data_IF_143720264781
#
_entry.id   IF_143720264781
#
_cell.length_a   1.000
_cell.length_b   1.000
_cell.length_c   1.000
_cell.angle_alpha   90.00
_cell.angle_beta   90.00
_cell.angle_gamma   90.00
#
_symmetry.space_group_name_H-M   'P 1'
#
loop_
_entity.id
_entity.type
_entity.pdbx_description
1 polymer ?
#
# COMPACT_ATOMS: atom_id res chain seq x y z
N UNK A 1 19.46 -22.44 3.41
CA UNK A 1 18.10 -22.35 3.68
C UNK A 1 17.59 -22.25 5.04
N UNK A 2 18.00 -22.87 6.01
CA UNK A 2 17.82 -23.26 7.40
C UNK A 2 18.47 -21.57 7.89
N UNK A 3 19.28 -21.42 7.68
CA UNK A 3 19.57 -19.71 8.18
C UNK A 3 19.17 -19.08 7.66
N UNK A 4 18.23 -18.41 6.39
CA UNK A 4 18.18 -17.27 5.92
C UNK A 4 16.39 -17.67 6.30
N UNK A 5 15.45 -18.68 6.52
CA UNK A 5 14.04 -18.99 7.18
C UNK A 5 14.54 -18.53 8.71
N UNK A 6 15.37 -18.75 9.73
CA UNK A 6 15.55 -18.02 10.66
C UNK A 6 15.89 -16.74 10.86
N UNK A 7 16.65 -16.06 9.68
CA UNK A 7 16.84 -14.43 9.61
C UNK A 7 15.47 -13.90 9.09
N UNK A 8 14.67 -14.76 8.71
CA UNK A 8 13.04 -13.99 8.47
C UNK A 8 12.40 -13.91 9.47
N UNK A 9 12.30 -14.95 10.25
CA UNK A 9 11.78 -15.18 11.65
C UNK A 9 11.78 -14.09 12.33
N UNK A 10 13.45 -14.01 12.46
CA UNK A 10 13.73 -13.16 13.60
C UNK A 10 13.45 -11.64 13.02
N UNK A 11 13.38 -11.57 12.00
CA UNK A 11 12.99 -10.30 11.52
C UNK A 11 11.71 -9.80 11.65
N UNK A 12 10.98 -10.58 11.69
CA UNK A 12 9.15 -10.90 11.60
C UNK A 12 9.02 -10.14 13.62
N UNK A 13 9.29 -11.11 14.10
CA UNK A 13 9.80 -10.99 15.55
C UNK A 13 10.17 -9.43 15.77
N UNK A 14 11.55 -8.83 15.22
CA UNK A 14 11.43 -7.31 15.35
C UNK A 14 10.49 -6.12 15.44
N UNK A 15 9.84 -7.07 13.80
CA UNK A 15 8.38 -6.22 13.24
C UNK A 15 7.98 -5.95 14.57
N UNK A 16 7.26 -7.02 15.12
CA UNK A 16 6.27 -7.02 16.20
C UNK A 16 6.75 -6.53 17.24
N UNK A 17 7.44 -6.16 17.89
CA UNK A 17 8.17 -5.88 18.93
C UNK A 17 8.92 -4.19 18.52
N UNK A 18 8.38 -3.56 17.30
CA UNK A 18 8.71 -2.18 17.12
C UNK A 18 9.97 -1.61 16.31
N UNK A 19 11.00 -2.61 16.42
CA UNK A 19 12.52 -2.69 16.56
C UNK A 19 12.75 -2.86 15.01
N UNK A 20 12.16 -1.47 14.70
CA UNK A 20 11.96 -1.46 13.06
C UNK A 20 13.51 -1.66 12.36
N UNK A 21 14.65 -0.43 12.69
CA UNK A 21 16.04 -0.42 12.37
C UNK A 21 16.99 -1.59 12.34
N UNK A 22 16.26 -2.46 13.94
CA UNK A 22 16.83 -4.08 13.58
C UNK A 22 16.28 -5.24 12.47
N UNK A 23 15.45 -5.32 12.56
CA UNK A 23 14.07 -5.82 11.24
C UNK A 23 14.82 -5.44 10.14
N UNK A 24 14.83 -3.82 9.47
CA UNK A 24 15.68 -3.74 8.07
C UNK A 24 16.91 -4.80 8.20
N UNK A 25 17.75 -4.37 8.96
CA UNK A 25 19.11 -4.73 8.80
C UNK A 25 18.72 -6.47 8.92
N UNK A 26 18.16 -6.82 9.30
CA UNK A 26 17.69 -8.86 8.99
C UNK A 26 17.46 -8.72 8.01
N UNK A 27 16.63 -7.82 7.39
CA UNK A 27 16.15 -8.31 5.80
C UNK A 27 17.14 -7.64 4.94
N UNK A 28 17.76 -7.45 5.39
CA UNK A 28 19.04 -6.90 4.04
C UNK A 28 20.29 -7.69 4.64
N UNK A 29 20.56 -9.15 5.04
CA UNK A 29 20.92 -10.16 5.22
C UNK A 29 20.35 -10.88 4.63
N UNK A 30 19.05 -10.88 4.46
CA UNK A 30 18.12 -12.12 3.66
C UNK A 30 18.30 -11.48 2.03
N UNK A 31 18.24 -10.17 1.69
CA UNK A 31 18.34 -9.98 0.55
C UNK A 31 19.45 -10.00 -0.14
N UNK A 32 20.48 -9.91 0.96
CA UNK A 32 22.09 -10.21 0.37
C UNK A 32 22.43 -11.83 0.07
N UNK A 33 21.72 -12.65 0.78
CA UNK A 33 21.92 -13.60 0.88
C UNK A 33 20.88 -14.24 -0.61
N UNK A 34 19.64 -13.93 -1.08
CA UNK A 34 19.01 -14.61 -2.11
C UNK A 34 17.74 -12.92 -2.68
N UNK A 35 18.71 -12.24 -3.37
CA UNK A 35 17.90 -11.25 -3.71
C UNK A 35 16.88 -10.82 -4.21
N UNK A 36 16.51 -12.64 -4.70
CA UNK A 36 14.96 -12.84 -5.09
C UNK A 36 13.78 -13.13 -4.21
N UNK A 37 14.59 -13.38 -2.89
CA UNK A 37 13.15 -13.16 -1.80
C UNK A 37 12.05 -12.07 -1.58
N UNK A 38 11.33 -12.42 -2.30
CA UNK A 38 9.85 -11.34 -2.21
C UNK A 38 9.75 -10.79 -0.87
N UNK A 39 9.32 -11.55 -0.63
CA UNK A 39 9.01 -11.66 1.43
C UNK A 39 10.36 -10.49 2.01
N UNK A 40 11.53 -10.96 1.76
CA UNK A 40 12.26 -9.99 2.28
C UNK A 40 12.52 -8.50 1.78
N UNK A 41 11.88 -8.54 0.52
CA UNK A 41 11.96 -7.30 0.43
C UNK A 41 10.62 -6.12 0.76
N UNK A 42 9.67 -7.32 0.66
CA UNK A 42 7.80 -6.74 1.48
C UNK A 42 8.60 -6.17 2.66
N UNK A 43 9.41 -6.91 3.43
CA UNK A 43 9.51 -6.86 5.24
C UNK A 43 10.25 -5.99 5.50
N UNK A 44 11.14 -5.41 4.50
CA UNK A 44 11.95 -4.29 4.09
C UNK A 44 11.37 -3.40 3.86
N UNK A 45 10.52 -3.21 3.35
CA UNK A 45 9.63 -2.27 2.79
C UNK A 45 8.90 -1.85 3.77
N UNK A 46 7.97 -3.02 4.64
CA UNK A 46 6.89 -2.43 5.78
C UNK A 46 7.88 -1.78 7.15
N UNK A 47 8.88 -2.76 7.33
CA UNK A 47 10.30 -2.10 8.71
C UNK A 47 10.31 -0.41 8.13
N UNK A 48 10.39 -0.41 7.05
CA UNK A 48 11.18 0.54 6.58
C UNK A 48 10.49 2.16 6.77
N UNK A 49 9.01 2.08 6.66
CA UNK A 49 8.09 3.10 6.84
C UNK A 49 8.32 3.23 8.79
N UNK A 50 8.26 2.55 9.52
CA UNK A 50 9.17 3.13 10.96
C UNK A 50 10.27 3.76 10.94
N UNK A 51 11.51 3.69 9.96
CA UNK A 51 12.49 4.00 10.38
C UNK A 51 12.74 5.77 9.40
N UNK A 52 13.09 6.50 10.55
CA UNK A 52 13.47 7.88 9.70
C UNK A 52 14.34 8.22 9.04
N UNK A 53 15.32 7.61 9.20
CA UNK A 53 16.30 7.69 8.54
C UNK A 53 16.59 7.21 6.50
N UNK A 54 15.39 6.45 6.28
CA UNK A 54 15.03 6.00 5.44
C UNK A 54 14.24 7.08 4.48
N UNK A 55 14.60 7.24 2.96
CA UNK A 55 13.81 8.44 2.34
C UNK A 55 12.63 7.35 1.21
N UNK A 56 11.46 8.46 1.31
CA UNK A 56 10.37 7.76 0.87
C UNK A 56 10.80 7.09 -0.96
N UNK A 57 11.75 7.01 -1.10
CA UNK A 57 12.21 6.31 -2.53
C UNK A 57 12.58 5.50 -1.97
N UNK A 58 13.68 5.01 -1.28
CA UNK A 58 14.25 3.80 -0.66
C UNK A 58 13.08 2.32 0.05
N UNK A 59 12.31 3.18 0.82
CA UNK A 59 10.80 2.51 1.12
C UNK A 59 10.21 2.23 -0.58
N UNK A 60 9.84 3.14 -1.52
CA UNK A 60 8.82 2.82 -2.50
C UNK A 60 9.79 1.90 -3.38
N UNK A 61 10.85 1.95 -3.50
CA UNK A 61 11.83 1.19 -4.55
C UNK A 61 11.81 -0.82 -3.76
N UNK A 62 11.98 -0.53 -2.32
CA UNK A 62 11.43 -2.01 -1.72
C UNK A 62 10.27 -2.80 -1.80
N UNK A 63 8.91 -1.91 -1.72
CA UNK A 63 7.72 -2.37 -2.09
C UNK A 63 7.40 -2.74 -3.61
N UNK A 64 8.31 -1.86 -4.67
CA UNK A 64 8.00 -1.99 -5.77
C UNK A 64 8.79 -3.84 -5.96
N UNK A 65 9.84 -3.68 -5.97
CA UNK A 65 10.67 -4.84 -5.82
C UNK A 65 10.27 -5.71 -5.40
N UNK A 66 9.47 -5.95 -4.36
CA UNK A 66 8.66 -7.40 -3.54
C UNK A 66 7.92 -7.52 -4.89
N UNK A 67 6.62 -6.84 -5.14
CA UNK A 67 5.83 -6.56 -6.41
C UNK A 67 6.39 -7.07 -7.51
N UNK A 68 7.42 -6.99 -8.01
CA UNK A 68 8.59 -7.38 -9.46
C UNK A 68 8.35 -8.95 -9.37
N UNK A 69 8.65 -9.45 -7.84
CA UNK A 69 9.44 -10.54 -7.75
C UNK A 69 7.92 -11.80 -7.60
N UNK A 70 6.77 -11.06 -7.46
CA UNK A 70 5.65 -11.75 -6.88
C UNK A 70 4.44 -11.05 -7.34
N UNK A 71 3.92 -11.04 -8.63
CA UNK A 71 3.34 -10.08 -9.36
C UNK A 71 1.77 -10.15 -9.14
N UNK A 72 1.79 -11.63 -8.35
CA UNK A 72 -0.03 -12.33 -7.86
C UNK A 72 0.00 -11.82 -6.91
N UNK A 73 0.67 -11.59 -5.13
CA UNK A 73 0.05 -11.30 -4.31
C UNK A 73 -0.22 -9.55 -4.16
N UNK A 74 -1.49 -10.29 -3.71
CA UNK A 74 -2.80 -9.49 -3.34
C UNK A 74 -1.87 -8.17 -2.22
N UNK A 75 -1.56 -8.77 -1.21
CA UNK A 75 -1.01 -8.26 0.30
C UNK A 75 -0.18 -7.14 -0.78
N UNK A 76 0.98 -7.52 -1.40
CA UNK A 76 1.97 -6.76 -2.00
C UNK A 76 1.53 -5.51 -2.39
N UNK A 77 0.40 -5.93 -3.42
CA UNK A 77 0.05 -4.71 -4.67
C UNK A 77 -0.30 -3.20 -3.35
N UNK A 78 -1.52 -4.37 -2.54
CA UNK A 78 -2.48 -3.51 -2.10
C UNK A 78 -1.40 -2.51 -0.52
N UNK A 79 -0.45 -3.14 0.06
CA UNK A 79 0.33 -2.26 0.80
C UNK A 79 1.27 -1.28 -0.01
N UNK A 80 1.82 -1.68 -1.33
CA UNK A 80 2.43 -0.76 -2.32
C UNK A 80 1.39 0.69 -2.16
N UNK A 81 0.11 -0.01 -2.76
CA UNK A 81 -1.03 1.03 -2.82
C UNK A 81 -0.82 2.16 -1.84
N UNK A 82 -1.20 1.38 -0.27
CA UNK A 82 -1.05 2.09 0.44
C UNK A 82 0.17 3.35 0.91
N UNK A 83 1.06 2.50 0.71
CA UNK A 83 2.60 3.80 0.73
C UNK A 83 2.34 4.56 -0.64
N UNK A 84 1.93 4.37 -1.36
CA UNK A 84 2.26 5.23 -2.63
C UNK A 84 0.74 6.36 -2.54
N UNK A 85 -0.18 6.37 -1.58
CA UNK A 85 -1.18 7.01 -0.64
C UNK A 85 -0.29 8.45 -0.06
N UNK A 86 0.14 8.01 0.86
CA UNK A 86 1.10 8.62 1.66
C UNK A 86 2.04 9.57 1.11
N UNK A 87 2.87 8.90 -0.26
CA UNK A 87 3.82 9.36 -0.38
C UNK A 87 3.03 10.52 -1.87
N UNK A 88 2.07 10.38 -2.08
CA UNK A 88 0.63 11.59 -3.11
C UNK A 88 0.85 10.92 -4.61
N UNK A 89 1.18 9.72 -4.74
CA UNK A 89 1.54 8.60 -6.08
C UNK A 89 0.05 8.39 -6.27
N UNK A 90 -1.04 9.09 -6.42
CA UNK A 90 -2.37 8.99 -6.45
C UNK A 90 -2.55 7.56 -7.50
N UNK A 91 -2.60 8.30 -8.72
CA UNK A 91 -2.59 7.22 -9.80
C UNK A 91 -1.78 6.04 -9.84
N UNK A 92 -0.76 5.75 -9.35
CA UNK A 92 0.09 4.58 -9.47
C UNK A 92 -0.49 3.67 -7.96
N UNK A 93 -0.94 4.48 -7.06
CA UNK A 93 -1.85 3.71 -5.93
C UNK A 93 -3.27 3.38 -6.05
N UNK A 94 -3.66 3.86 -6.87
CA UNK A 94 -5.22 3.31 -7.55
C UNK A 94 -5.12 2.33 -8.11
N UNK A 95 -3.96 2.43 -9.42
CA UNK A 95 -3.36 0.76 -10.43
C UNK A 95 -3.19 -0.31 -9.09
N UNK A 96 -2.40 -0.15 -8.05
CA UNK A 96 -2.04 -1.20 -7.01
C UNK A 96 -3.09 -0.90 -6.61
N UNK A 97 -3.99 -1.31 -6.26
CA UNK A 97 -5.19 -1.45 -5.18
C UNK A 97 -6.42 -2.29 -6.31
N UNK A 98 -6.65 -2.13 -7.96
CA UNK A 98 -7.26 -2.19 -8.57
C UNK A 98 -6.58 -3.59 -9.19
N UNK A 99 -5.01 -3.88 -9.41
CA UNK A 99 -4.69 -5.17 -9.26
C UNK A 99 -4.73 -6.14 -8.20
N UNK A 100 -4.91 -5.55 -6.70
CA UNK A 100 -4.72 -6.80 -5.74
C UNK A 100 -6.46 -7.13 -5.67
N UNK A 101 -7.30 -6.21 -6.13
CA UNK A 101 -9.01 -6.26 -6.19
C UNK A 101 -9.09 -7.58 -7.42
N UNK A 102 -8.23 -7.40 -8.63
CA UNK A 102 -8.41 -8.65 -9.42
C UNK A 102 -7.84 -9.84 -8.94
N UNK A 103 -6.75 -9.60 -8.09
CA UNK A 103 -5.98 -10.99 -7.56
C UNK A 103 -6.66 -12.13 -6.75
N UNK A 104 -7.69 -10.70 -5.79
CA UNK A 104 -8.22 -11.45 -5.03
C UNK A 104 -9.73 -10.97 -4.74
N UNK A 105 -10.67 -11.29 -5.82
CA UNK A 105 -11.79 -11.00 -5.82
C UNK A 105 -13.10 -10.70 -4.88
N UNK A 106 -12.47 -12.09 -4.17
CA UNK A 106 -13.43 -12.14 -2.63
C UNK A 106 -13.18 -11.12 -1.66
N UNK A 107 -12.26 -10.71 -1.45
CA UNK A 107 -11.95 -9.22 -0.81
C UNK A 107 -11.66 -7.91 -1.66
N UNK A 108 -11.74 -7.90 -2.63
CA UNK A 108 -12.34 -6.65 -3.38
C UNK A 108 -12.62 -5.62 -2.99
N UNK A 109 -13.80 -5.90 -2.61
CA UNK A 109 -15.06 -4.74 -1.47
C UNK A 109 -13.63 -4.11 -0.47
N UNK A 110 -12.72 -4.53 0.73
CA UNK A 110 -11.56 -4.27 1.49
C UNK A 110 -11.04 -3.01 0.66
N UNK A 111 -10.42 -3.62 -0.51
CA UNK A 111 -9.46 -2.84 -1.50
C UNK A 111 -9.78 -1.61 -1.70
N UNK A 112 -10.97 -1.87 -2.28
CA UNK A 112 -11.85 -0.34 -2.37
C UNK A 112 -12.25 0.33 -1.50
N UNK A 113 -13.06 0.14 -0.98
CA UNK A 113 -12.95 0.56 0.59
C UNK A 113 -11.47 1.40 0.95
N UNK A 114 -10.27 1.01 1.43
CA UNK A 114 -9.04 0.95 2.12
C UNK A 114 -8.62 2.21 0.77
N UNK A 115 -8.87 2.47 -0.23
CA UNK A 115 -8.43 3.08 -1.47
C UNK A 115 -9.24 4.53 -1.25
N UNK A 116 -10.49 4.17 -1.02
CA UNK A 116 -11.45 5.16 -1.13
C UNK A 116 -11.13 6.19 -0.27
N UNK A 117 -11.18 6.12 1.16
CA UNK A 117 -11.09 5.97 2.34
C UNK A 117 -9.65 7.13 2.44
N UNK A 118 -8.13 6.20 1.97
CA UNK A 118 -7.61 6.79 2.30
C UNK A 118 -6.44 7.87 1.42
N UNK A 119 -7.33 7.90 -0.14
CA UNK A 119 -7.25 9.25 -1.00
C UNK A 119 -8.33 9.93 -0.65
N UNK A 120 -9.81 9.90 -0.42
CA UNK A 120 -10.50 11.02 0.47
C UNK A 120 -9.52 12.17 1.26
N UNK A 121 -9.00 10.90 2.34
CA UNK A 121 -8.27 12.02 3.65
C UNK A 121 -6.62 12.53 3.63
N UNK A 122 -6.13 11.96 2.47
CA UNK A 122 -4.33 11.97 2.48
C UNK A 122 -4.67 13.39 1.32
N UNK A 123 -5.08 12.82 -0.25
CA UNK A 123 -5.21 14.00 -1.36
C UNK A 123 -5.25 15.80 -1.33
N UNK A 124 -6.64 15.91 -0.02
CA UNK A 124 -6.83 17.36 0.85
C UNK A 124 -5.03 17.59 1.29
N UNK A 125 -4.62 16.82 2.27
CA UNK A 125 -2.98 17.49 2.74
C UNK A 125 -1.98 17.49 1.72
N UNK A 126 -1.99 16.32 0.90
CA UNK A 126 -0.83 16.58 -0.19
C UNK A 126 -0.66 17.51 -1.21
N UNK A 127 -2.10 17.76 -1.68
CA UNK A 127 -2.84 19.07 -2.86
C UNK A 127 -3.11 19.89 -2.06
N UNK A 128 -3.02 20.76 -1.24
CA UNK A 128 -3.24 21.54 0.03
C UNK A 128 -2.56 23.35 -0.49
N UNK A 129 -1.66 22.88 -1.65
CA UNK A 129 -1.10 24.43 -2.13
C UNK A 129 -1.91 24.40 -3.56
N UNK A 130 -2.54 23.50 -4.03
CA UNK A 130 -3.63 23.31 -4.90
C UNK A 130 -5.23 23.22 -4.91
N UNK A 131 -5.39 23.52 -3.24
CA UNK A 131 -7.05 22.77 -3.06
C UNK A 131 -7.85 24.27 -2.84
N UNK A 132 -8.18 24.27 -4.35
CA UNK A 132 -9.72 24.79 -4.72
C UNK A 132 -10.16 23.56 -4.55
N UNK A 133 -11.92 24.79 -4.84
CA UNK A 133 -13.30 24.23 -4.55
C UNK A 133 -13.59 23.39 -5.72
N UNK A 134 -12.76 23.17 -6.96
CA UNK A 134 -12.97 22.04 -7.98
C UNK A 134 -11.87 20.89 -7.96
N UNK A 135 -10.67 20.86 -7.33
CA UNK A 135 -10.02 20.22 -6.81
C UNK A 135 -10.16 18.97 -5.77
N UNK A 136 -10.80 19.70 -4.21
CA UNK A 136 -11.99 19.51 -3.68
C UNK A 136 -12.89 18.50 -3.91
N UNK A 137 -13.76 18.73 -4.82
CA UNK A 137 -15.06 17.95 -5.17
C UNK A 137 -14.25 16.72 -5.90
N UNK A 138 -13.68 17.09 -7.15
CA UNK A 138 -13.15 16.03 -7.69
C UNK A 138 -12.15 15.03 -6.40
N UNK A 139 -11.61 15.16 -5.53
CA UNK A 139 -11.19 14.30 -4.55
C UNK A 139 -12.28 13.52 -3.64
N UNK A 140 -12.84 14.19 -3.27
CA UNK A 140 -14.55 13.75 -3.18
C UNK A 140 -15.10 12.94 -3.51
N UNK A 141 -15.29 13.28 -5.37
CA UNK A 141 -16.30 12.74 -6.00
C UNK A 141 -15.22 10.99 -6.22
N UNK A 142 -13.91 11.12 -6.53
CA UNK A 142 -13.54 10.26 -6.40
C UNK A 142 -13.25 8.77 -5.50
N UNK A 143 -12.94 9.63 -4.20
CA UNK A 143 -12.96 8.58 -2.89
C UNK A 143 -14.77 8.25 -2.61
N UNK A 144 -15.65 8.86 -3.26
CA UNK A 144 -16.70 8.35 -2.89
C UNK A 144 -16.84 7.30 -4.16
N UNK A 145 -16.49 6.80 -5.44
CA UNK A 145 -17.13 6.03 -6.22
C UNK A 145 -15.67 5.05 -5.66
N UNK A 146 -15.04 4.75 -5.41
CA UNK A 146 -14.81 3.55 -4.64
C UNK A 146 -15.62 2.96 -3.43
N UNK A 147 -16.19 3.97 -2.67
CA UNK A 147 -16.73 3.17 -1.32
C UNK A 147 -17.88 2.99 -1.83
N UNK A 148 -18.86 3.21 -2.89
CA UNK A 148 -19.39 2.95 -3.88
C UNK A 148 -19.58 1.55 -4.39
N UNK A 149 -18.33 1.46 -4.92
CA UNK A 149 -18.07 0.17 -5.11
C UNK A 149 -17.70 -0.83 -4.49
N UNK A 150 -17.55 -0.57 -2.98
CA UNK A 150 -16.74 -1.55 -2.18
C UNK A 150 -18.55 -2.00 -1.59
N UNK A 151 -19.26 -1.23 -1.71
CA UNK A 151 -20.69 -0.93 -0.72
C UNK A 151 -21.34 -2.03 -1.97
N UNK A 152 -20.62 -2.61 -3.07
CA UNK A 152 -21.70 -3.22 -4.51
C UNK A 152 -23.00 -2.29 -4.84
N UNK A 153 -22.63 -0.93 -4.73
CA UNK A 153 -23.69 0.08 -5.71
C UNK A 153 -22.86 0.97 -6.49
N UNK A 154 -23.86 1.57 -7.40
CA UNK A 154 -23.19 1.95 -8.82
C UNK A 154 -23.79 3.98 -8.22
N UNK A 155 -23.14 4.84 -8.56
CA UNK A 155 -23.57 5.99 -8.59
C UNK A 155 -25.06 6.32 -8.86
N UNK A 156 -26.04 5.48 -9.28
CA UNK A 156 -27.40 5.88 -9.65
C UNK A 156 -27.92 5.41 -8.98
N UNK A 157 -27.72 4.29 -8.20
CA UNK A 157 -28.31 3.70 -6.70
C UNK A 157 -27.95 4.90 -5.49
N UNK A 158 -27.09 5.18 -5.56
CA UNK A 158 -26.64 6.30 -4.74
C UNK A 158 -27.29 7.83 -4.89
N UNK A 159 -27.93 7.92 -6.01
CA UNK A 159 -28.33 9.00 -6.24
C UNK A 159 -30.17 8.77 -6.46
N UNK A 160 -30.27 7.94 -6.32
CA UNK A 160 -31.98 7.09 -5.48
C UNK A 160 -31.86 7.19 -4.39
N UNK A 161 -31.09 7.30 -3.75
CA UNK A 161 -30.89 7.08 -1.84
C UNK A 161 -30.70 8.13 -1.37
N UNK A 162 -30.31 9.29 -2.00
CA UNK A 162 -30.63 10.06 -1.92
C UNK A 162 -31.73 11.85 -2.42
N UNK A 163 -32.56 10.73 -3.14
CA UNK A 163 -33.65 11.02 -2.87
C UNK A 163 -34.78 11.32 -2.22
#
# INVERSE_FOLDING_TARGET
>A
MAGMEKELMDAQELMASGEFEKAVAKYNKVIKADPKCAEAHFGKAEASVGVPKLTPEEVMESYKKAVELDPMNPIYQSSYGAYLVEIGRFNESEAAYLKAAELDPDNARYYFSEFGVEYALRAPVVMEKFLDDNTRDMIMKKGLKYLLKAAGMSEDDAKRLMK
#
